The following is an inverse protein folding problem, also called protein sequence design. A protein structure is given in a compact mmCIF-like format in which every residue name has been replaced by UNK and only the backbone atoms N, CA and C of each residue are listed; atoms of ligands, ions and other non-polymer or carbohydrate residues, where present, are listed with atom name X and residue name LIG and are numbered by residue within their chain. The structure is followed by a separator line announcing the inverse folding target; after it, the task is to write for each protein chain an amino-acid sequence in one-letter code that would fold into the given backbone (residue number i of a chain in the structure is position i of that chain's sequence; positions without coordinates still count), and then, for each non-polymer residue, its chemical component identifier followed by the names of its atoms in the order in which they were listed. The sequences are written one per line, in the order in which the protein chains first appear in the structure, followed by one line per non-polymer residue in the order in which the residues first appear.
data_IF_497400647368
#
_entry.id   IF_497400647368
#
_cell.length_a   1.000
_cell.length_b   1.000
_cell.length_c   1.000
_cell.angle_alpha   90.00
_cell.angle_beta   90.00
_cell.angle_gamma   90.00
#
_symmetry.space_group_name_H-M   'P 1'
#
loop_
_entity.id
_entity.type
_entity.pdbx_description
1 polymer ?
#
# COMPACT_ATOMS: atom_id res chain seq x y z
N UNK A 1 -7.29 8.37 3.93
CA UNK A 1 -5.84 8.67 4.04
C UNK A 1 -5.01 7.49 3.53
N UNK A 2 -5.40 6.94 2.38
CA UNK A 2 -4.74 5.74 1.86
C UNK A 2 -3.71 6.10 0.80
N UNK A 3 -3.64 7.38 0.45
CA UNK A 3 -2.76 7.85 -0.61
C UNK A 3 -1.30 7.48 -0.34
N UNK A 4 -0.84 7.74 0.88
CA UNK A 4 0.57 7.54 1.21
C UNK A 4 0.84 6.15 1.74
N UNK A 5 -0.19 5.48 2.22
CA UNK A 5 -0.01 4.14 2.79
C UNK A 5 0.54 3.19 1.75
N UNK A 6 0.09 3.35 0.52
CA UNK A 6 0.54 2.53 -0.58
C UNK A 6 2.06 2.58 -0.74
N UNK A 7 2.58 3.79 -0.87
CA UNK A 7 4.00 4.01 -1.05
C UNK A 7 4.76 3.75 0.26
N UNK A 8 4.12 4.11 1.38
CA UNK A 8 4.67 3.81 2.69
C UNK A 8 4.96 2.32 2.81
N UNK A 9 3.95 1.51 2.48
CA UNK A 9 4.09 0.07 2.51
C UNK A 9 5.23 -0.37 1.60
N UNK A 10 5.15 0.02 0.32
CA UNK A 10 6.20 -0.33 -0.66
C UNK A 10 7.60 -0.06 -0.12
N UNK A 11 7.80 1.15 0.41
CA UNK A 11 9.11 1.54 0.92
C UNK A 11 9.54 0.62 2.06
N UNK A 12 8.58 0.25 2.91
CA UNK A 12 8.85 -0.63 4.04
C UNK A 12 9.30 -2.01 3.56
N UNK A 13 8.65 -2.48 2.50
CA UNK A 13 8.91 -3.82 1.97
C UNK A 13 10.22 -3.82 1.19
N UNK A 14 10.61 -2.64 0.72
CA UNK A 14 11.84 -2.51 -0.05
C UNK A 14 13.06 -2.42 0.82
N UNK A 15 12.90 -2.68 2.11
CA UNK A 15 14.04 -2.72 3.00
C UNK A 15 14.08 -1.53 3.93
N UNK A 16 13.26 -0.53 3.66
CA UNK A 16 13.25 0.68 4.47
C UNK A 16 12.03 0.67 5.39
N UNK A 17 12.15 -0.04 6.51
CA UNK A 17 11.05 -0.23 7.43
C UNK A 17 10.61 1.09 8.06
N UNK A 18 11.55 2.02 8.18
CA UNK A 18 11.25 3.34 8.68
C UNK A 18 11.42 4.35 7.52
N UNK A 19 10.39 4.44 6.67
CA UNK A 19 10.46 5.19 5.41
C UNK A 19 10.29 6.69 5.59
N UNK A 20 11.11 7.45 4.87
CA UNK A 20 11.01 8.89 4.86
C UNK A 20 9.88 9.32 3.94
N UNK A 21 9.24 10.42 4.29
CA UNK A 21 8.11 10.94 3.52
C UNK A 21 8.55 11.35 2.12
N UNK A 22 9.82 11.69 1.96
CA UNK A 22 10.37 12.05 0.66
C UNK A 22 10.38 10.82 -0.25
N UNK A 23 10.77 9.69 0.31
CA UNK A 23 10.74 8.44 -0.42
C UNK A 23 9.32 8.15 -0.88
N UNK A 24 8.38 8.35 0.04
CA UNK A 24 6.96 8.20 -0.24
C UNK A 24 6.57 8.99 -1.48
N UNK A 25 6.97 10.26 -1.49
CA UNK A 25 6.72 11.15 -2.63
C UNK A 25 7.24 10.53 -3.93
N UNK A 26 8.46 10.02 -3.88
CA UNK A 26 9.08 9.44 -5.07
C UNK A 26 8.31 8.22 -5.58
N UNK A 27 7.87 7.39 -4.65
CA UNK A 27 7.12 6.19 -5.01
C UNK A 27 5.75 6.58 -5.58
N UNK A 28 5.18 7.63 -5.02
CA UNK A 28 3.95 8.22 -5.55
C UNK A 28 4.21 8.82 -6.91
N UNK A 29 5.39 9.41 -7.10
CA UNK A 29 5.80 9.93 -8.41
C UNK A 29 5.82 8.84 -9.46
N UNK A 30 6.18 7.62 -9.04
CA UNK A 30 6.24 6.48 -9.95
C UNK A 30 4.88 6.24 -10.62
N UNK A 31 3.81 6.32 -9.84
CA UNK A 31 2.46 6.03 -10.33
C UNK A 31 1.66 7.33 -10.55
N UNK A 32 2.27 8.45 -10.21
CA UNK A 32 1.66 9.75 -10.47
C UNK A 32 0.68 10.19 -9.39
N UNK A 33 1.11 10.14 -8.14
CA UNK A 33 0.26 10.55 -7.03
C UNK A 33 0.84 11.77 -6.30
N UNK A 34 -0.05 12.62 -5.79
CA UNK A 34 0.32 13.81 -5.04
C UNK A 34 0.85 13.42 -3.66
N UNK A 35 1.60 14.32 -3.04
CA UNK A 35 2.08 14.07 -1.67
C UNK A 35 2.47 15.34 -0.95
N UNK A 36 1.74 15.61 0.13
CA UNK A 36 2.08 16.67 1.07
C UNK A 36 3.19 16.17 2.00
N UNK A 37 3.68 17.02 2.88
CA UNK A 37 4.67 16.58 3.85
C UNK A 37 4.04 16.34 5.21
N UNK A 38 3.23 17.30 5.65
CA UNK A 38 2.61 17.23 6.96
C UNK A 38 1.64 16.05 7.01
N UNK A 39 0.63 16.09 6.15
CA UNK A 39 -0.37 15.04 6.09
C UNK A 39 0.27 13.68 5.91
N UNK A 40 1.28 13.63 5.06
CA UNK A 40 2.01 12.41 4.77
C UNK A 40 2.67 11.85 6.03
N UNK A 41 3.45 12.67 6.70
CA UNK A 41 4.12 12.24 7.93
C UNK A 41 3.09 11.86 8.99
N UNK A 42 1.92 12.51 8.96
CA UNK A 42 0.85 12.19 9.88
C UNK A 42 0.31 10.78 9.62
N UNK A 43 0.04 10.47 8.35
CA UNK A 43 -0.40 9.14 7.96
C UNK A 43 0.66 8.10 8.33
N UNK A 44 1.91 8.43 8.03
CA UNK A 44 3.04 7.60 8.37
C UNK A 44 3.12 7.38 9.88
N UNK A 45 2.93 8.46 10.62
CA UNK A 45 2.98 8.43 12.07
C UNK A 45 1.82 7.60 12.63
N UNK A 46 0.66 7.67 11.98
CA UNK A 46 -0.47 6.83 12.33
C UNK A 46 -0.07 5.36 12.23
N UNK A 47 0.46 5.00 11.07
CA UNK A 47 0.90 3.63 10.81
C UNK A 47 2.02 3.20 11.74
N UNK A 48 2.83 4.16 12.17
CA UNK A 48 3.95 3.88 13.06
C UNK A 48 3.47 3.67 14.50
N UNK A 49 2.50 4.47 14.93
CA UNK A 49 1.99 4.34 16.29
C UNK A 49 1.00 3.21 16.43
N UNK A 50 0.38 2.84 15.33
CA UNK A 50 -0.59 1.76 15.31
C UNK A 50 -0.05 0.58 14.51
N UNK A 51 -0.94 -0.33 14.15
CA UNK A 51 -0.59 -1.37 13.20
C UNK A 51 -0.97 -0.92 11.80
N UNK A 52 -0.22 -1.32 10.79
CA UNK A 52 -0.53 -0.89 9.43
C UNK A 52 -1.94 -1.30 9.05
N UNK A 53 -2.29 -2.55 9.33
CA UNK A 53 -3.59 -3.09 8.99
C UNK A 53 -4.69 -2.29 9.65
N UNK A 54 -4.45 -1.92 10.90
CA UNK A 54 -5.40 -1.14 11.68
C UNK A 54 -5.62 0.22 11.03
N UNK A 55 -4.53 0.95 10.85
CA UNK A 55 -4.58 2.26 10.22
C UNK A 55 -5.19 2.19 8.82
N UNK A 56 -4.83 1.15 8.08
CA UNK A 56 -5.40 0.91 6.77
C UNK A 56 -6.91 0.72 6.84
N UNK A 57 -7.32 -0.24 7.64
CA UNK A 57 -8.70 -0.63 7.69
C UNK A 57 -9.57 0.46 8.33
N UNK A 58 -8.91 1.42 8.98
CA UNK A 58 -9.61 2.61 9.47
C UNK A 58 -9.62 3.73 8.41
N UNK A 59 -8.45 4.02 7.85
CA UNK A 59 -8.30 5.23 7.04
C UNK A 59 -8.44 5.01 5.54
N UNK A 60 -8.88 3.82 5.13
CA UNK A 60 -9.16 3.58 3.72
C UNK A 60 -10.67 3.60 3.46
N UNK A 61 -11.38 2.64 4.04
CA UNK A 61 -12.82 2.58 3.88
C UNK A 61 -13.23 2.18 2.48
N UNK A 62 -14.44 2.56 2.08
CA UNK A 62 -14.98 2.16 0.79
C UNK A 62 -14.35 2.95 -0.36
N UNK A 63 -13.26 3.65 -0.06
CA UNK A 63 -12.47 4.28 -1.08
C UNK A 63 -11.65 3.21 -1.79
N UNK A 64 -11.48 2.09 -1.09
CA UNK A 64 -10.71 0.96 -1.59
C UNK A 64 -11.36 0.33 -2.82
N UNK A 65 -12.38 -0.48 -2.60
CA UNK A 65 -13.00 -1.21 -3.68
C UNK A 65 -14.52 -1.04 -3.68
N UNK A 66 -15.07 -0.77 -4.86
CA UNK A 66 -16.50 -0.72 -5.03
C UNK A 66 -17.00 -2.12 -5.38
N UNK A 67 -18.21 -2.48 -4.93
CA UNK A 67 -18.81 -3.79 -5.20
C UNK A 67 -19.01 -4.05 -6.69
N UNK A 68 -17.98 -4.61 -7.32
CA UNK A 68 -18.06 -4.99 -8.72
C UNK A 68 -18.65 -6.39 -8.83
N UNK A 69 -19.93 -6.46 -9.18
CA UNK A 69 -20.62 -7.73 -9.20
C UNK A 69 -21.12 -8.08 -7.82
N UNK A 70 -21.82 -7.15 -7.20
CA UNK A 70 -22.32 -7.34 -5.86
C UNK A 70 -23.47 -6.43 -5.56
N UNK B 1 0.82 -11.38 2.93
CA UNK B 1 0.64 -11.09 1.49
C UNK B 1 0.51 -9.58 1.26
N UNK B 2 1.39 -8.81 1.88
CA UNK B 2 1.29 -7.36 1.82
C UNK B 2 2.23 -6.78 0.77
N UNK B 3 3.04 -7.65 0.18
CA UNK B 3 4.07 -7.24 -0.78
C UNK B 3 3.47 -6.48 -1.95
N UNK B 4 2.39 -7.02 -2.53
CA UNK B 4 1.81 -6.44 -3.73
C UNK B 4 0.72 -5.42 -3.41
N UNK B 5 0.17 -5.48 -2.21
CA UNK B 5 -0.89 -4.57 -1.83
C UNK B 5 -0.41 -3.12 -1.89
N UNK B 6 0.83 -2.92 -1.51
CA UNK B 6 1.44 -1.60 -1.53
C UNK B 6 1.38 -0.98 -2.93
N UNK B 7 1.91 -1.71 -3.90
CA UNK B 7 1.94 -1.25 -5.27
C UNK B 7 0.55 -1.29 -5.89
N UNK B 8 -0.24 -2.30 -5.51
CA UNK B 8 -1.63 -2.40 -5.93
C UNK B 8 -2.37 -1.12 -5.57
N UNK B 9 -2.24 -0.72 -4.30
CA UNK B 9 -2.85 0.50 -3.81
C UNK B 9 -2.38 1.69 -4.63
N UNK B 10 -1.05 1.88 -4.69
CA UNK B 10 -0.46 2.99 -5.45
C UNK B 10 -1.05 3.11 -6.86
N UNK B 11 -1.07 1.99 -7.56
CA UNK B 11 -1.58 1.97 -8.93
C UNK B 11 -3.04 2.39 -8.97
N UNK B 12 -3.81 1.96 -7.98
CA UNK B 12 -5.22 2.31 -7.88
C UNK B 12 -5.39 3.82 -7.69
N UNK B 13 -4.53 4.40 -6.87
CA UNK B 13 -4.61 5.81 -6.54
C UNK B 13 -4.10 6.66 -7.68
N UNK B 14 -3.28 6.05 -8.53
CA UNK B 14 -2.70 6.74 -9.67
C UNK B 14 -3.65 6.79 -10.86
N UNK B 15 -4.90 6.41 -10.63
CA UNK B 15 -5.89 6.51 -11.67
C UNK B 15 -6.27 5.17 -12.25
N UNK B 16 -5.50 4.14 -11.92
CA UNK B 16 -5.75 2.82 -12.44
C UNK B 16 -6.40 1.95 -11.38
N UNK B 17 -7.72 2.11 -11.22
CA UNK B 17 -8.47 1.43 -10.17
C UNK B 17 -8.46 -0.08 -10.36
N UNK B 18 -8.33 -0.51 -11.61
CA UNK B 18 -8.20 -1.92 -11.91
C UNK B 18 -6.79 -2.18 -12.44
N UNK B 19 -5.83 -2.32 -11.53
CA UNK B 19 -4.40 -2.37 -11.85
C UNK B 19 -3.94 -3.74 -12.34
N UNK B 20 -3.12 -3.74 -13.38
CA UNK B 20 -2.52 -4.94 -13.90
C UNK B 20 -1.34 -5.35 -13.02
N UNK B 21 -1.13 -6.66 -12.91
CA UNK B 21 -0.06 -7.19 -12.08
C UNK B 21 1.32 -6.76 -12.59
N UNK B 22 1.41 -6.47 -13.89
CA UNK B 22 2.64 -5.99 -14.49
C UNK B 22 2.98 -4.61 -13.95
N UNK B 23 1.96 -3.77 -13.85
CA UNK B 23 2.12 -2.45 -13.26
C UNK B 23 2.63 -2.60 -11.84
N UNK B 24 2.02 -3.52 -11.11
CA UNK B 24 2.43 -3.83 -9.75
C UNK B 24 3.93 -4.11 -9.69
N UNK B 25 4.39 -4.98 -10.58
CA UNK B 25 5.81 -5.33 -10.68
C UNK B 25 6.66 -4.08 -10.85
N UNK B 26 6.24 -3.18 -11.74
CA UNK B 26 6.99 -1.97 -12.02
C UNK B 26 7.08 -1.06 -10.79
N UNK B 27 5.97 -0.95 -10.06
CA UNK B 27 5.94 -0.12 -8.87
C UNK B 27 6.81 -0.74 -7.78
N UNK B 28 6.80 -2.06 -7.71
CA UNK B 28 7.69 -2.80 -6.83
C UNK B 28 9.14 -2.62 -7.28
N UNK B 29 9.36 -2.54 -8.59
CA UNK B 29 10.69 -2.26 -9.13
C UNK B 29 11.21 -0.91 -8.64
N UNK B 30 10.30 0.04 -8.48
CA UNK B 30 10.66 1.37 -8.01
C UNK B 30 11.36 1.32 -6.65
N UNK B 31 10.84 0.49 -5.74
CA UNK B 31 11.38 0.40 -4.40
C UNK B 31 12.20 -0.87 -4.20
N UNK B 32 12.26 -1.70 -5.23
CA UNK B 32 13.10 -2.88 -5.22
C UNK B 32 12.44 -4.08 -4.55
N UNK B 33 11.22 -4.41 -4.97
CA UNK B 33 10.51 -5.55 -4.43
C UNK B 33 10.25 -6.61 -5.49
N UNK B 34 10.25 -7.88 -5.06
CA UNK B 34 9.98 -9.01 -5.92
C UNK B 34 8.50 -9.07 -6.29
N UNK B 35 8.18 -9.78 -7.36
CA UNK B 35 6.78 -9.95 -7.75
C UNK B 35 6.57 -11.14 -8.66
N UNK B 36 5.81 -12.10 -8.16
CA UNK B 36 5.33 -13.22 -8.94
C UNK B 36 4.12 -12.77 -9.77
N UNK B 37 3.58 -13.64 -10.60
CA UNK B 37 2.37 -13.30 -11.35
C UNK B 37 1.15 -13.92 -10.73
N UNK B 38 1.26 -15.21 -10.42
CA UNK B 38 0.13 -15.95 -9.87
C UNK B 38 -0.24 -15.40 -8.51
N UNK B 39 0.71 -15.47 -7.57
CA UNK B 39 0.48 -14.99 -6.21
C UNK B 39 0.02 -13.54 -6.22
N UNK B 40 0.62 -12.75 -7.08
CA UNK B 40 0.29 -11.34 -7.21
C UNK B 40 -1.17 -11.16 -7.62
N UNK B 41 -1.57 -11.80 -8.70
CA UNK B 41 -2.95 -11.70 -9.16
C UNK B 41 -3.90 -12.25 -8.11
N UNK B 42 -3.44 -13.21 -7.33
CA UNK B 42 -4.26 -13.77 -6.25
C UNK B 42 -4.49 -12.73 -5.17
N UNK B 43 -3.43 -12.05 -4.75
CA UNK B 43 -3.55 -10.98 -3.77
C UNK B 43 -4.44 -9.86 -4.31
N UNK B 44 -4.22 -9.52 -5.56
CA UNK B 44 -5.03 -8.53 -6.26
C UNK B 44 -6.50 -8.96 -6.29
N UNK B 45 -6.71 -10.21 -6.60
CA UNK B 45 -8.05 -10.79 -6.68
C UNK B 45 -8.71 -10.81 -5.31
N UNK B 46 -7.91 -11.06 -4.26
CA UNK B 46 -8.40 -10.96 -2.89
C UNK B 46 -8.94 -9.56 -2.64
N UNK B 47 -8.12 -8.56 -2.91
CA UNK B 47 -8.48 -7.16 -2.73
C UNK B 47 -9.67 -6.77 -3.61
N UNK B 48 -9.81 -7.42 -4.75
CA UNK B 48 -10.89 -7.12 -5.69
C UNK B 48 -12.20 -7.74 -5.22
N UNK B 49 -12.14 -8.95 -4.68
CA UNK B 49 -13.34 -9.63 -4.23
C UNK B 49 -13.77 -9.17 -2.85
N UNK B 50 -12.82 -8.63 -2.10
CA UNK B 50 -13.10 -8.13 -0.76
C UNK B 50 -12.90 -6.61 -0.73
N UNK B 51 -12.82 -6.07 0.46
CA UNK B 51 -12.43 -4.68 0.64
C UNK B 51 -10.93 -4.62 0.85
N UNK B 52 -10.28 -3.56 0.37
CA UNK B 52 -8.83 -3.46 0.52
C UNK B 52 -8.43 -3.53 1.98
N UNK B 53 -9.13 -2.76 2.80
CA UNK B 53 -8.84 -2.69 4.23
C UNK B 53 -8.96 -4.06 4.87
N UNK B 54 -9.98 -4.80 4.44
CA UNK B 54 -10.23 -6.13 4.96
C UNK B 54 -9.08 -7.05 4.60
N UNK B 55 -8.78 -7.15 3.32
CA UNK B 55 -7.69 -7.98 2.83
C UNK B 55 -6.36 -7.57 3.45
N UNK B 56 -6.15 -6.26 3.60
CA UNK B 56 -4.97 -5.75 4.27
C UNK B 56 -4.90 -6.21 5.70
N UNK B 57 -5.94 -5.93 6.45
CA UNK B 57 -5.94 -6.18 7.87
C UNK B 57 -5.96 -7.69 8.18
N UNK B 58 -6.26 -8.48 7.15
CA UNK B 58 -6.13 -9.93 7.26
C UNK B 58 -4.73 -10.40 6.84
N UNK B 59 -4.27 -9.95 5.67
CA UNK B 59 -3.09 -10.52 5.06
C UNK B 59 -1.80 -9.77 5.34
N UNK B 60 -1.82 -8.81 6.25
CA UNK B 60 -0.60 -8.12 6.66
C UNK B 60 -0.14 -8.64 8.03
N UNK B 61 -0.94 -8.37 9.05
CA UNK B 61 -0.60 -8.83 10.39
C UNK B 61 0.57 -8.07 10.99
N UNK B 62 1.26 -8.69 11.94
CA UNK B 62 2.35 -8.03 12.64
C UNK B 62 3.60 -7.94 11.78
N UNK B 63 3.45 -8.21 10.50
CA UNK B 63 4.52 -7.99 9.53
C UNK B 63 4.61 -6.49 9.27
N UNK B 64 3.51 -5.80 9.57
CA UNK B 64 3.40 -4.36 9.36
C UNK B 64 4.36 -3.58 10.26
N UNK B 65 4.00 -3.42 11.52
CA UNK B 65 4.78 -2.62 12.43
C UNK B 65 5.06 -3.35 13.73
N UNK B 66 6.31 -3.29 14.16
CA UNK B 66 6.71 -3.85 15.44
C UNK B 66 6.55 -2.76 16.50
N UNK B 67 6.17 -3.13 17.73
CA UNK B 67 5.99 -2.18 18.83
C UNK B 67 7.26 -1.41 19.18
N UNK B 68 7.45 -0.27 18.52
CA UNK B 68 8.58 0.59 18.79
C UNK B 68 8.23 1.56 19.92
N UNK B 69 8.71 1.24 21.12
CA UNK B 69 8.32 2.00 22.28
C UNK B 69 6.99 1.52 22.84
N UNK B 70 6.91 0.21 23.07
CA UNK B 70 5.69 -0.39 23.54
C UNK B 70 5.94 -1.73 24.18
#
# INVERSE_FOLDING_TARGET
AMRYVASYLLAALGGNSSPSAKDIKKILDSVGIEADDDRLNKVISELNGKNIEDVIAQGIGKLASVPAGG
AMRYVASYLLAALGGNSSPSAKDIKKILDSVGIEADDDRLNKVISELNGKNIEDVIAQGIGKLASVPAGG
#
